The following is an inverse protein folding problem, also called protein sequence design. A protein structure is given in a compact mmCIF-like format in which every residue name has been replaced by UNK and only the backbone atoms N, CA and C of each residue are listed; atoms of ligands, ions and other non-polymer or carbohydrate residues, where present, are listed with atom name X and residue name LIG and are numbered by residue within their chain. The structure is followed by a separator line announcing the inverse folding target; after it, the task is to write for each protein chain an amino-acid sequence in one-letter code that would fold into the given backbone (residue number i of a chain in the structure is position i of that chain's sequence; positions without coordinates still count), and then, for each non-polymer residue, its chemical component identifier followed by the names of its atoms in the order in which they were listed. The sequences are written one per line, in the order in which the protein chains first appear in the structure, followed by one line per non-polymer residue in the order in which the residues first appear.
data_IF_393045177714
#
_entry.id   IF_393045177714
#
_cell.length_a   1.000
_cell.length_b   1.000
_cell.length_c   1.000
_cell.angle_alpha   90.00
_cell.angle_beta   90.00
_cell.angle_gamma   90.00
#
_symmetry.space_group_name_H-M   'P 1'
#
loop_
_entity.id
_entity.type
_entity.pdbx_description
1 polymer ?
#
# COMPACT_ATOMS: atom_id res chain seq x y z
N UNK A 1 -1.44 -9.96 -10.55
CA UNK A 1 -3.12 -10.24 -10.97
C UNK A 1 -3.82 -9.18 -10.70
N UNK A 2 -4.87 -9.18 -11.69
CA UNK A 2 -5.92 -7.60 -10.93
C UNK A 2 -7.00 -8.23 -10.85
N UNK A 3 -7.97 -7.69 -10.14
CA UNK A 3 -9.57 -7.85 -9.97
C UNK A 3 -10.17 -6.41 -10.35
N UNK A 4 -11.75 -7.08 -10.71
CA UNK A 4 -12.91 -5.52 -11.30
C UNK A 4 -13.39 -5.78 -10.44
N UNK A 5 -14.30 -5.34 -9.62
CA UNK A 5 -15.34 -5.32 -8.84
C UNK A 5 -16.36 -3.30 -9.31
N UNK A 6 -17.36 -3.92 -9.11
CA UNK A 6 -18.59 -2.86 -9.13
C UNK A 6 -18.76 -2.63 -7.83
N UNK A 7 -18.27 -0.98 -7.17
CA UNK A 7 -18.53 -0.60 -5.44
C UNK A 7 -19.32 1.04 -5.66
N UNK A 8 -20.25 0.73 -4.63
CA UNK A 8 -21.30 1.66 -4.83
C UNK A 8 -20.69 3.05 -4.54
N UNK A 9 -20.70 3.84 -5.20
CA UNK A 9 -19.92 5.06 -5.12
C UNK A 9 -19.17 5.34 -6.12
N UNK A 10 -17.52 4.66 -6.09
CA UNK A 10 -16.50 5.23 -7.54
C UNK A 10 -16.97 4.35 -8.45
N UNK A 11 -18.07 3.40 -8.70
CA UNK A 11 -18.34 2.45 -9.79
C UNK A 11 -16.89 1.63 -9.87
N UNK A 12 -17.06 0.90 -11.02
CA UNK A 12 -15.97 0.15 -11.37
C UNK A 12 -14.45 -0.10 -11.12
N UNK A 13 -14.17 -0.32 -10.04
CA UNK A 13 -12.36 0.15 -9.33
C UNK A 13 -11.62 -1.32 -9.73
N UNK A 14 -10.44 -1.09 -10.31
CA UNK A 14 -9.28 -2.11 -10.53
C UNK A 14 -8.82 -2.33 -9.14
N UNK A 15 -8.24 -3.44 -9.23
CA UNK A 15 -7.15 -3.98 -8.24
C UNK A 15 -6.29 -4.62 -8.46
N UNK A 16 -5.13 -4.13 -7.67
CA UNK A 16 -3.71 -5.22 -8.47
C UNK A 16 -3.09 -4.67 -6.89
N UNK A 17 -1.58 -5.57 -7.06
CA UNK A 17 -1.09 -5.81 -5.61
C UNK A 17 0.10 -4.02 -5.89
N UNK A 18 0.93 -3.87 -6.82
CA UNK A 18 1.70 -2.88 -6.92
C UNK A 18 1.09 -2.26 -8.48
N UNK A 19 1.28 -2.69 -9.47
CA UNK A 19 1.14 -1.98 -10.47
C UNK A 19 0.09 -3.32 -11.49
N UNK A 20 -0.61 -3.36 -12.38
CA UNK A 20 -1.27 -4.02 -13.38
C UNK A 20 -0.54 -4.69 -14.02
N UNK A 21 0.69 -4.31 -14.39
CA UNK A 21 1.33 -5.34 -15.07
C UNK A 21 2.47 -5.64 -14.17
N UNK A 22 2.78 -5.43 -13.15
CA UNK A 22 3.96 -5.90 -12.06
C UNK A 22 3.62 -5.74 -10.80
N UNK A 23 3.84 -6.39 -9.97
CA UNK A 23 3.75 -7.03 -8.54
C UNK A 23 4.75 -6.62 -7.88
N UNK A 24 5.93 -6.36 -8.71
CA UNK A 24 7.11 -5.57 -7.56
C UNK A 24 7.67 -4.57 -8.09
N UNK A 25 7.36 -3.71 -9.24
CA UNK A 25 7.42 -2.23 -9.69
C UNK A 25 7.14 -1.56 -8.35
N UNK A 26 7.94 -0.61 -7.83
CA UNK A 26 7.64 0.27 -7.03
C UNK A 26 7.55 1.67 -7.22
N UNK A 27 6.16 2.50 -6.97
CA UNK A 27 5.92 3.92 -7.26
C UNK A 27 5.17 4.35 -5.70
N UNK A 28 5.20 5.29 -5.71
CA UNK A 28 4.96 6.29 -4.21
C UNK A 28 3.97 7.44 -4.58
N UNK A 29 3.35 7.88 -3.50
CA UNK A 29 3.20 9.72 -3.24
C UNK A 29 3.96 10.61 -4.14
N UNK A 30 5.34 10.25 -3.83
CA UNK A 30 6.49 11.15 -4.51
C UNK A 30 6.75 10.85 -6.18
N UNK A 31 6.30 9.78 -6.29
CA UNK A 31 6.57 9.42 -7.67
C UNK A 31 6.43 10.41 -8.51
N UNK A 32 7.09 10.66 -9.35
CA UNK A 32 7.01 12.08 -10.63
C UNK A 32 5.70 11.58 -11.59
N UNK A 33 4.38 12.19 -11.76
CA UNK A 33 3.27 12.13 -12.55
C UNK A 33 3.88 11.49 -14.05
N UNK A 34 4.62 12.62 -14.50
CA UNK A 34 4.66 12.13 -16.09
C UNK A 34 5.58 10.39 -16.26
N UNK A 35 6.50 9.81 -15.03
CA UNK A 35 7.05 8.59 -15.19
C UNK A 35 5.02 7.34 -15.07
N UNK A 36 4.44 7.79 -14.10
CA UNK A 36 3.37 7.17 -13.87
C UNK A 36 2.32 7.11 -15.15
N UNK A 37 1.69 8.34 -15.61
CA UNK A 37 0.64 8.53 -17.61
C UNK A 37 1.48 7.81 -18.31
N UNK A 38 2.55 7.05 -18.66
CA UNK A 38 2.45 5.70 -19.23
C UNK A 38 1.72 4.39 -19.27
N UNK A 39 2.08 4.60 -17.94
CA UNK A 39 1.24 2.95 -16.94
C UNK A 39 -0.41 3.14 -16.97
N UNK A 40 -0.49 4.27 -16.52
CA UNK A 40 -1.75 4.34 -16.05
C UNK A 40 -3.07 4.94 -16.96
N UNK A 41 -2.56 5.86 -17.69
CA UNK A 41 -3.35 6.37 -19.15
C UNK A 41 -4.12 5.06 -20.08
N UNK A 42 -3.12 4.33 -20.34
CA UNK A 42 -3.84 2.98 -20.82
C UNK A 42 -4.84 2.00 -20.69
N UNK A 43 -5.18 2.35 -18.66
CA UNK A 43 -5.81 1.53 -18.35
C UNK A 43 -6.92 2.08 -18.57
N UNK A 44 -7.32 3.23 -18.81
CA UNK A 44 -8.43 3.78 -19.14
C UNK A 44 -9.94 3.01 -18.22
N UNK A 45 -9.20 3.45 -16.32
CA UNK A 45 -10.11 3.24 -15.48
C UNK A 45 -9.80 4.63 -14.54
N UNK A 46 -11.19 4.78 -13.88
CA UNK A 46 -11.69 5.96 -13.14
C UNK A 46 -10.71 5.18 -11.43
N UNK A 47 -10.57 4.77 -11.22
CA UNK A 47 -10.18 4.58 -10.18
C UNK A 47 -9.31 2.94 -9.88
N UNK A 48 -7.97 2.80 -9.44
CA UNK A 48 -7.37 2.07 -8.96
C UNK A 48 -6.90 2.02 -7.61
N UNK A 49 -7.06 0.43 -6.72
CA UNK A 49 -6.79 0.60 -5.42
C UNK A 49 -5.65 -0.06 -5.60
N UNK A 50 -4.28 -0.01 -5.05
CA UNK A 50 -3.00 -1.05 -4.76
C UNK A 50 -2.30 -0.88 -4.05
N UNK A 51 -1.44 -2.03 -3.26
CA UNK A 51 -0.97 -2.25 -2.00
C UNK A 51 0.76 -1.99 -2.45
N UNK A 52 1.46 -3.18 -2.01
CA UNK A 52 2.87 -3.62 -2.44
C UNK A 52 4.22 -2.31 -1.33
N UNK A 53 3.48 -1.12 -1.37
CA UNK A 53 4.37 -0.23 -1.06
C UNK A 53 4.35 0.04 0.89
N UNK A 54 3.17 -0.58 1.32
CA UNK A 54 2.88 -0.07 2.98
C UNK A 54 2.13 1.02 3.40
N UNK A 55 2.56 1.96 2.53
CA UNK A 55 2.12 3.50 2.93
C UNK A 55 0.98 4.10 2.22
N UNK A 56 -0.19 4.47 3.08
CA UNK A 56 -1.42 5.07 2.74
C UNK A 56 -1.18 6.36 1.50
N UNK A 57 -1.62 6.25 0.25
CA UNK A 57 -1.77 7.56 -0.46
C UNK A 57 -3.37 7.77 -0.95
N UNK A 58 -3.92 9.20 -1.33
CA UNK A 58 -4.92 9.00 -2.23
C UNK A 58 -4.55 9.87 -3.33
N UNK A 59 -4.29 9.92 -4.59
CA UNK A 59 -4.02 10.68 -5.78
C UNK A 59 -4.39 10.87 -6.71
N UNK A 60 -4.56 11.78 -7.68
CA UNK A 60 -4.49 11.69 -9.19
C UNK A 60 -3.57 11.44 -9.74
N UNK A 61 -3.71 10.30 -10.96
CA UNK A 61 -2.46 10.68 -11.80
C UNK A 61 -3.22 10.34 -13.19
N UNK A 62 -3.19 11.71 -13.66
CA UNK A 62 -3.91 11.64 -14.82
C UNK A 62 -5.04 11.61 -14.82
N UNK A 63 -6.34 10.73 -15.48
CA UNK A 63 -7.89 11.19 -15.48
C UNK A 63 -7.84 9.83 -13.99
N UNK A 64 -6.84 8.39 -13.38
CA UNK A 64 -7.45 7.65 -12.85
C UNK A 64 -6.95 8.19 -11.05
N UNK A 65 -7.47 8.25 -10.27
CA UNK A 65 -7.39 7.99 -9.12
C UNK A 65 -7.11 6.88 -8.48
N UNK A 66 -5.94 7.02 -7.75
CA UNK A 66 -5.31 5.96 -7.77
C UNK A 66 -5.03 5.79 -5.87
N UNK A 67 -5.02 4.78 -5.59
CA UNK A 67 -5.43 4.89 -3.92
C UNK A 67 -4.65 3.40 -3.49
N UNK A 68 -3.58 3.72 -2.88
CA UNK A 68 -3.01 2.77 -1.75
C UNK A 68 -3.51 2.22 -0.73
N UNK A 69 -3.85 1.30 -0.27
CA UNK A 69 -4.82 0.73 0.96
C UNK A 69 -3.53 0.53 2.06
N UNK A 70 -2.46 0.84 1.82
CA UNK A 70 -1.53 0.73 3.09
C UNK A 70 -1.23 -1.04 3.29
N UNK A 71 -0.66 -1.17 4.65
CA UNK A 71 -0.63 -2.53 5.12
C UNK A 71 -0.73 -3.21 6.30
N UNK A 72 -1.51 -3.87 6.50
CA UNK A 72 -2.51 -4.28 7.83
C UNK A 72 -1.42 -4.82 8.57
N UNK A 73 -0.19 -5.66 8.50
CA UNK A 73 0.68 -6.45 9.30
C UNK A 73 2.28 -5.53 8.97
N UNK A 74 2.61 -4.63 8.22
CA UNK A 74 3.90 -4.10 8.09
C UNK A 74 4.01 -2.86 7.54
N UNK A 75 2.82 -1.86 8.30
CA UNK A 75 2.69 -0.44 7.90
C UNK A 75 4.86 -0.15 7.51
N UNK A 76 4.09 0.74 6.92
CA UNK A 76 5.21 2.02 6.98
C UNK A 76 4.99 3.53 7.22
N UNK A 77 5.53 4.16 8.78
CA UNK A 77 4.89 4.63 9.47
C UNK A 77 4.49 4.72 10.36
N UNK A 78 3.94 5.33 11.56
CA UNK A 78 3.05 4.98 12.77
C UNK A 78 2.77 3.59 13.08
N UNK A 79 2.46 2.94 14.00
CA UNK A 79 1.87 1.26 14.44
C UNK A 79 0.74 1.36 14.26
N UNK A 80 0.05 0.25 13.53
CA UNK A 80 -1.19 0.23 13.34
C UNK A 80 -1.89 -0.79 12.01
N UNK A 81 -2.71 -1.24 11.98
CA UNK A 81 -3.23 -1.52 10.59
C UNK A 81 -3.95 -0.67 10.21
N UNK A 82 -2.80 -0.68 9.08
CA UNK A 82 -3.54 0.07 8.09
C UNK A 82 -4.32 -0.65 6.51
N UNK A 83 -5.84 -0.10 6.25
CA UNK A 83 -6.82 -0.34 5.35
C UNK A 83 -7.67 0.83 4.70
N UNK A 84 -8.42 0.15 3.96
CA UNK A 84 -9.16 0.90 3.09
C UNK A 84 -10.60 0.92 3.14
N UNK A 85 -11.59 1.66 3.53
CA UNK A 85 -12.68 1.52 3.51
C UNK A 85 -13.67 1.95 1.68
N UNK A 86 -13.76 1.27 1.73
CA UNK A 86 -14.44 0.98 0.10
C UNK A 86 -16.18 1.39 -0.12
N UNK A 87 -16.88 2.15 -0.81
CA UNK A 87 -18.17 2.27 -0.14
C UNK A 87 -18.62 3.35 -1.07
N UNK A 88 -19.90 4.50 -0.88
CA UNK A 88 -20.28 5.31 -1.22
C UNK A 88 -18.97 6.54 -0.91
N UNK A 89 -18.53 6.66 0.35
CA UNK A 89 -17.21 7.32 0.16
C UNK A 89 -15.91 6.87 0.82
N UNK A 90 -14.95 7.13 0.17
CA UNK A 90 -13.09 6.16 0.49
C UNK A 90 -12.56 6.80 1.32
N UNK A 91 -12.47 5.89 2.32
CA UNK A 91 -11.08 6.64 3.73
C UNK A 91 -10.31 5.38 3.88
N UNK A 92 -9.24 5.99 3.78
CA UNK A 92 -8.12 5.51 4.55
C UNK A 92 -8.14 5.55 5.86
N UNK A 93 -8.28 4.21 6.58
CA UNK A 93 -8.26 3.70 8.32
C UNK A 93 -7.07 3.15 8.42
N UNK A 94 -6.70 3.50 10.06
CA UNK A 94 -5.48 3.04 10.51
C UNK A 94 -6.40 2.31 12.13
N UNK A 95 -6.22 1.55 12.20
CA UNK A 95 -6.77 0.41 13.56
C UNK A 95 -5.82 0.50 14.72
N UNK A 96 -5.77 0.63 15.79
CA UNK A 96 -4.52 0.61 16.98
C UNK A 96 -5.21 -1.17 17.44
N UNK A 97 -4.16 -1.84 17.41
CA UNK A 97 -4.57 -3.34 18.18
C UNK A 97 -3.42 -3.69 19.50
N UNK A 98 -3.43 -4.81 19.88
CA UNK A 98 -2.06 -4.66 20.95
C UNK A 98 -1.06 -5.23 20.22
N UNK A 99 0.05 -4.20 20.13
CA UNK A 99 1.46 -4.54 19.32
C UNK A 99 2.00 -5.00 20.33
N UNK A 100 2.15 -5.32 21.38
CA UNK A 100 3.21 -6.00 22.61
C UNK A 100 2.61 -7.79 22.07
N UNK A 101 1.05 -8.12 22.25
CA UNK A 101 0.57 -9.34 22.20
C UNK A 101 0.81 -9.83 20.52
N UNK A 102 1.02 -9.15 19.72
CA UNK A 102 0.41 -9.43 18.26
C UNK A 102 2.20 -9.61 18.03
N UNK A 103 3.29 -9.14 18.51
CA UNK A 103 4.60 -9.55 18.69
C UNK A 103 5.07 -10.59 19.38
N UNK A 104 4.47 -10.93 20.59
CA UNK A 104 4.70 -12.39 21.19
C UNK A 104 4.19 -13.30 20.51
N UNK A 105 3.03 -13.26 19.85
CA UNK A 105 2.63 -14.25 19.34
C UNK A 105 3.83 -14.59 18.30
N UNK A 106 4.01 -13.53 17.24
CA UNK A 106 5.07 -13.66 16.11
C UNK A 106 6.18 -14.23 16.28
N UNK A 107 6.58 -13.87 17.73
CA UNK A 107 8.15 -14.56 18.58
C UNK A 107 7.94 -15.85 18.57
N UNK A 108 6.32 -16.32 18.87
CA UNK A 108 6.44 -18.17 18.97
C UNK A 108 5.91 -18.24 17.72
N UNK A 109 6.08 -18.10 16.51
CA UNK A 109 5.87 -18.83 15.40
C UNK A 109 7.72 -19.71 14.32
N UNK A 110 7.95 -20.14 14.00
CA UNK A 110 8.63 -21.08 13.33
C UNK A 110 9.63 -20.01 11.86
N UNK A 111 8.69 -19.26 11.89
CA UNK A 111 9.22 -17.82 10.84
C UNK A 111 10.58 -17.36 11.10
N UNK A 112 12.10 -17.87 10.82
CA UNK A 112 13.48 -17.33 11.15
C UNK A 112 13.85 -16.37 11.12
N UNK A 113 13.00 -15.30 11.03
CA UNK A 113 12.64 -13.54 11.22
C UNK A 113 11.82 -13.37 12.16
N UNK A 114 11.61 -13.98 12.96
CA UNK A 114 10.64 -13.42 14.01
C UNK A 114 10.50 -12.09 14.77
N UNK A 115 11.86 -12.22 15.66
CA UNK A 115 12.23 -11.22 16.53
C UNK A 115 12.24 -10.45 15.72
N UNK A 116 12.99 -10.24 14.30
CA UNK A 116 13.31 -8.94 13.93
C UNK A 116 12.07 -8.29 13.16
N UNK A 117 11.12 -9.25 12.67
CA UNK A 117 10.10 -8.75 12.43
C UNK A 117 8.58 -7.82 13.34
N UNK A 118 8.99 -9.11 14.76
CA UNK A 118 8.44 -8.25 15.72
C UNK A 118 8.46 -6.89 15.98
N UNK A 119 10.28 -6.59 16.36
CA UNK A 119 10.69 -5.74 16.75
C UNK A 119 9.87 -4.54 15.95
N UNK A 120 10.86 -4.71 14.21
CA UNK A 120 11.07 -3.75 13.20
C UNK A 120 10.06 -3.52 12.25
N UNK A 121 8.86 -4.55 12.42
CA UNK A 121 7.46 -4.10 11.51
C UNK A 121 6.35 -4.03 12.40
N UNK A 122 6.08 -4.56 13.70
CA UNK A 122 4.67 -4.38 14.48
C UNK A 122 4.77 -3.44 15.89
N UNK A 123 6.16 -3.25 16.71
CA UNK A 123 6.73 -2.75 17.46
C UNK A 123 6.76 -1.11 16.87
N UNK A 124 8.11 -1.08 16.10
CA UNK A 124 8.60 -0.18 15.59
C UNK A 124 8.94 -0.33 13.75
N UNK A 125 7.56 0.27 13.28
CA UNK A 125 7.88 0.04 11.83
C UNK A 125 9.03 1.04 11.49
N UNK A 126 9.21 0.95 10.26
CA UNK A 126 10.19 2.10 9.40
C UNK A 126 9.27 3.72 9.08
N UNK A 127 9.80 4.60 9.54
CA UNK A 127 8.76 5.99 9.24
C UNK A 127 8.70 5.70 8.04
N UNK A 128 7.35 6.60 7.48
CA UNK A 128 7.20 6.33 6.11
C UNK A 128 8.32 7.14 5.20
N UNK A 129 8.84 8.29 5.77
CA UNK A 129 9.86 9.85 5.22
C UNK A 129 11.29 8.24 4.63
N UNK A 130 11.67 7.62 5.71
CA UNK A 130 12.85 6.51 5.92
C UNK A 130 12.53 5.91 4.31
N UNK A 131 11.29 4.49 4.55
CA UNK A 131 11.02 3.98 3.45
C UNK A 131 10.74 4.97 1.94
N UNK A 132 10.37 6.19 1.69
CA UNK A 132 10.14 7.05 0.44
C UNK A 132 11.08 7.02 -0.34
N UNK A 133 12.68 7.27 1.00
CA UNK A 133 14.07 7.50 0.79
C UNK A 133 14.74 6.24 -0.18
N UNK A 134 14.49 5.37 0.57
CA UNK A 134 14.96 3.97 -0.15
C UNK A 134 13.80 3.04 -0.90
N UNK A 135 12.82 3.86 -1.24
CA UNK A 135 12.23 3.17 -2.67
C UNK A 135 13.10 4.24 -3.40
N UNK A 136 13.26 5.75 -3.26
CA UNK A 136 13.32 6.35 -4.35
C UNK A 136 14.54 5.24 -5.24
N UNK A 137 15.58 5.00 -5.27
CA UNK A 137 16.46 4.65 -6.14
C UNK A 137 15.95 3.21 -7.36
N UNK A 138 14.81 2.54 -6.77
CA UNK A 138 13.98 1.60 -6.86
C UNK A 138 13.16 1.54 -7.75
N UNK A 139 12.72 3.10 -8.11
CA UNK A 139 11.19 3.76 -8.35
C UNK A 139 10.94 3.15 -10.04
N UNK A 140 10.25 1.85 -10.50
CA UNK A 140 9.66 1.53 -11.87
C UNK A 140 10.73 0.60 -12.36
N UNK A 141 11.90 0.15 -11.30
CA UNK A 141 13.09 -0.66 -12.06
C UNK A 141 11.87 -2.03 -12.09
N UNK A 142 12.42 -2.78 -12.99
CA UNK A 142 11.72 -4.39 -13.48
C UNK A 142 12.34 -5.36 -12.34
#
# INVERSE_FOLDING_TARGET
KTLQLEIDGPGQVLFCHSTPRSETEVFTRLTAEGRLLPLFEPLQVSMLVCGHTHMQFDRMIGGTRVVNAGSVGMPFGEPGAYWLLLGPDIRLRRTLYDFTQAAERIRGTEYPQAEEFAVQSVLTPPSEEKMLEAFTPVELTP
#
